data_IF_326954695450
#
_entry.id   IF_326954695450
#
_cell.length_a   1.000
_cell.length_b   1.000
_cell.length_c   1.000
_cell.angle_alpha   90.00
_cell.angle_beta   90.00
_cell.angle_gamma   90.00
#
_symmetry.space_group_name_H-M   'P 1'
#
loop_
_entity.id
_entity.type
_entity.pdbx_description
1 polymer ?
#
# COMPACT_ATOMS: atom_id res chain seq x y z
N UNK A 1 -41.48 17.39 -41.70
CA UNK A 1 -40.34 17.43 -41.25
C UNK A 1 -39.94 18.67 -41.24
N UNK A 2 -40.55 19.84 -40.27
CA UNK A 2 -39.68 20.91 -39.65
C UNK A 2 -39.67 20.62 -37.76
N UNK A 3 -41.02 19.52 -37.52
CA UNK A 3 -40.84 19.39 -36.44
C UNK A 3 -39.83 18.23 -35.65
N UNK A 4 -39.58 17.30 -36.87
CA UNK A 4 -38.87 16.24 -36.99
C UNK A 4 -37.00 17.05 -36.73
N UNK A 5 -36.50 18.18 -37.84
CA UNK A 5 -35.53 18.34 -37.34
C UNK A 5 -35.19 19.38 -36.36
N UNK A 6 -36.07 20.03 -35.65
CA UNK A 6 -36.29 20.54 -34.56
C UNK A 6 -35.72 19.62 -33.54
N UNK A 7 -36.40 18.43 -33.18
CA UNK A 7 -36.32 17.39 -32.02
C UNK A 7 -35.42 16.73 -32.54
N UNK A 8 -34.65 16.98 -33.80
CA UNK A 8 -33.12 16.37 -33.28
C UNK A 8 -32.35 17.18 -33.31
N UNK A 9 -31.88 18.20 -33.69
CA UNK A 9 -31.01 19.45 -33.39
C UNK A 9 -31.60 19.96 -31.34
N UNK A 10 -32.71 19.34 -31.05
CA UNK A 10 -33.04 19.69 -29.94
C UNK A 10 -32.13 18.63 -28.55
N UNK A 11 -32.04 17.11 -29.36
CA UNK A 11 -31.69 15.83 -28.82
C UNK A 11 -29.88 16.52 -29.50
N UNK A 12 -29.51 16.61 -30.80
CA UNK A 12 -28.22 16.76 -30.73
C UNK A 12 -27.51 18.07 -29.70
N UNK A 13 -28.14 18.94 -29.22
CA UNK A 13 -28.02 20.45 -27.96
C UNK A 13 -27.83 19.72 -26.56
N UNK A 14 -28.63 18.92 -26.65
CA UNK A 14 -28.85 18.10 -24.81
C UNK A 14 -27.96 17.62 -24.85
N UNK A 15 -27.39 16.57 -26.29
CA UNK A 15 -26.16 15.64 -25.84
C UNK A 15 -24.71 16.39 -25.91
N UNK A 16 -24.67 17.47 -26.82
CA UNK A 16 -23.74 18.15 -26.89
C UNK A 16 -23.37 19.10 -25.05
N UNK A 17 -24.80 19.40 -24.65
CA UNK A 17 -24.02 19.64 -23.01
C UNK A 17 -24.18 19.09 -22.50
N UNK A 18 -24.29 17.61 -22.40
CA UNK A 18 -24.01 16.88 -21.26
C UNK A 18 -22.30 16.16 -21.64
N UNK A 19 -22.38 16.28 -22.91
CA UNK A 19 -20.67 16.03 -23.16
C UNK A 19 -19.63 17.00 -23.05
N UNK A 20 -20.05 18.51 -23.10
CA UNK A 20 -19.43 19.13 -22.30
C UNK A 20 -19.31 19.66 -21.14
N UNK A 21 -20.68 19.48 -20.05
CA UNK A 21 -20.51 18.72 -19.18
C UNK A 21 -19.37 18.07 -18.43
N UNK A 22 -19.79 16.38 -19.14
CA UNK A 22 -18.57 15.64 -18.55
C UNK A 22 -17.08 16.22 -18.82
N UNK A 23 -16.61 16.80 -19.75
CA UNK A 23 -15.35 17.07 -20.06
C UNK A 23 -14.65 17.96 -18.83
N UNK A 24 -15.94 18.77 -17.95
CA UNK A 24 -15.25 19.83 -17.04
C UNK A 24 -15.08 18.64 -15.47
N UNK A 25 -15.46 17.55 -15.87
CA UNK A 25 -15.41 16.69 -14.67
C UNK A 25 -14.21 15.24 -14.86
N UNK A 26 -13.42 15.62 -14.18
CA UNK A 26 -12.16 14.94 -13.73
C UNK A 26 -12.39 13.64 -12.21
N UNK A 27 -12.60 12.49 -13.43
CA UNK A 27 -12.76 10.89 -12.03
C UNK A 27 -11.57 10.94 -11.61
N UNK A 28 -11.03 10.67 -10.57
CA UNK A 28 -10.16 10.26 -10.28
C UNK A 28 -10.26 9.58 -8.94
N UNK A 29 -9.56 8.11 -8.83
CA UNK A 29 -10.15 7.31 -7.71
C UNK A 29 -8.37 7.03 -7.36
N UNK A 30 -8.18 6.89 -6.42
CA UNK A 30 -7.08 7.09 -4.89
C UNK A 30 -7.08 5.83 -3.72
N UNK A 31 -6.40 6.03 -3.06
CA UNK A 31 -6.21 4.65 -1.80
C UNK A 31 -6.59 6.34 -0.52
N UNK A 32 -7.75 5.84 0.51
CA UNK A 32 -7.95 6.59 1.63
C UNK A 32 -7.00 7.00 2.50
N UNK A 33 -7.21 8.27 2.84
CA UNK A 33 -5.55 9.01 3.42
C UNK A 33 -4.66 9.51 2.53
N UNK A 34 -4.53 9.34 0.94
CA UNK A 34 -3.62 9.30 0.37
C UNK A 34 -3.39 10.78 -0.41
N UNK A 35 -4.02 11.61 0.20
CA UNK A 35 -3.75 13.26 -0.42
C UNK A 35 -3.44 14.09 -0.35
N UNK A 36 -2.43 15.19 -0.25
CA UNK A 36 -2.51 16.68 0.59
C UNK A 36 -3.57 17.03 0.40
N UNK A 37 -3.97 17.56 1.96
CA UNK A 37 -4.56 18.93 1.93
C UNK A 37 -4.74 19.82 0.96
N UNK A 38 -5.81 20.28 0.27
CA UNK A 38 -6.17 21.30 -0.52
C UNK A 38 -5.67 21.44 -1.95
N UNK A 39 -5.17 19.72 -2.22
CA UNK A 39 -4.32 19.47 -3.06
C UNK A 39 -5.30 19.58 -4.46
N UNK A 40 -6.76 18.61 -4.36
CA UNK A 40 -8.12 18.80 -5.27
C UNK A 40 -8.30 20.56 -5.78
N UNK A 41 -8.32 21.26 -4.92
CA UNK A 41 -8.97 22.75 -5.04
C UNK A 41 -7.68 23.14 -5.61
N UNK A 42 -6.54 23.38 -5.23
CA UNK A 42 -5.37 24.00 -5.79
C UNK A 42 -4.92 23.53 -7.61
N UNK A 43 -5.62 21.98 -7.57
CA UNK A 43 -5.46 21.27 -9.24
C UNK A 43 -6.46 22.24 -9.81
N UNK A 44 -7.97 21.85 -9.71
CA UNK A 44 -8.67 22.86 -10.00
C UNK A 44 -8.39 24.37 -10.67
N UNK A 45 -7.83 25.15 -9.68
CA UNK A 45 -7.30 26.82 -10.13
C UNK A 45 -6.08 26.59 -11.11
N UNK A 46 -4.94 25.63 -10.68
CA UNK A 46 -4.34 25.69 -11.65
C UNK A 46 -4.73 25.59 -13.17
N UNK A 47 -5.92 24.29 -13.12
CA UNK A 47 -6.20 23.90 -14.42
C UNK A 47 -6.42 24.52 -14.96
N UNK A 48 -7.65 25.53 -14.68
CA UNK A 48 -8.18 27.12 -14.98
C UNK A 48 -6.98 27.84 -15.52
N UNK A 49 -5.90 28.02 -14.63
CA UNK A 49 -5.35 28.94 -15.03
C UNK A 49 -4.39 28.49 -16.56
N UNK A 50 -4.22 27.35 -16.51
CA UNK A 50 -3.47 27.35 -17.79
C UNK A 50 -3.84 26.63 -18.88
N UNK A 51 -5.60 26.18 -18.94
CA UNK A 51 -6.01 25.89 -20.09
C UNK A 51 -6.97 26.86 -20.66
N UNK A 52 -7.52 27.40 -19.49
CA UNK A 52 -8.74 28.60 -19.33
C UNK A 52 -10.08 27.95 -19.33
N UNK A 53 -9.93 26.35 -18.53
CA UNK A 53 -11.64 25.92 -18.76
C UNK A 53 -11.39 25.39 -17.51
N UNK A 54 -12.54 25.65 -17.00
CA UNK A 54 -12.93 25.29 -15.50
C UNK A 54 -13.05 23.64 -16.07
N UNK A 55 -12.41 22.92 -14.25
CA UNK A 55 -12.67 21.92 -14.54
C UNK A 55 -13.03 21.31 -12.48
N UNK A 56 -13.88 20.19 -12.01
CA UNK A 56 -13.86 19.80 -11.18
C UNK A 56 -13.86 18.37 -10.91
N UNK A 57 -13.45 18.52 -9.95
CA UNK A 57 -12.38 16.61 -9.56
C UNK A 57 -13.40 15.99 -8.77
N UNK A 58 -13.92 14.96 -9.23
CA UNK A 58 -14.91 13.90 -8.73
C UNK A 58 -13.60 13.12 -7.78
N UNK A 59 -13.36 13.20 -6.49
CA UNK A 59 -12.66 12.27 -6.10
C UNK A 59 -13.15 10.92 -5.12
N UNK A 60 -12.91 9.95 -5.60
CA UNK A 60 -13.07 8.70 -4.68
C UNK A 60 -12.19 7.94 -4.61
N UNK A 61 -12.21 7.32 -2.94
CA UNK A 61 -11.41 6.66 -2.14
C UNK A 61 -11.68 4.97 -2.40
N UNK A 62 -10.66 4.36 -2.26
CA UNK A 62 -10.87 2.08 -2.04
C UNK A 62 -9.74 1.89 -0.88
N UNK A 63 -10.07 0.88 -0.43
CA UNK A 63 -9.50 0.12 0.67
C UNK A 63 -8.67 -1.09 0.04
N UNK A 64 -9.27 -1.26 -1.26
CA UNK A 64 -8.60 -2.74 -2.07
C UNK A 64 -8.68 -2.24 -3.46
N UNK A 65 -7.34 -2.14 -4.27
CA UNK A 65 -7.48 -1.52 -5.59
C UNK A 65 -7.63 -2.55 -6.40
N UNK A 66 -8.04 -3.95 -6.16
CA UNK A 66 -8.52 -5.42 -7.26
C UNK A 66 -9.92 -5.22 -7.11
N UNK A 67 -10.66 -4.33 -6.29
CA UNK A 67 -12.36 -3.91 -6.44
C UNK A 67 -12.29 -3.12 -7.48
N UNK A 68 -11.72 -1.73 -7.58
CA UNK A 68 -11.78 -0.73 -8.59
C UNK A 68 -10.34 -1.09 -9.68
N UNK A 69 -9.83 -2.42 -9.91
CA UNK A 69 -9.28 -3.32 -11.79
C UNK A 69 -10.39 -3.53 -11.85
N UNK A 70 -11.38 -4.67 -11.10
CA UNK A 70 -12.27 -5.17 -11.82
C UNK A 70 -13.74 -4.61 -11.84
N UNK A 71 -14.12 -3.28 -10.92
CA UNK A 71 -14.87 -2.45 -11.65
C UNK A 71 -14.51 -1.67 -13.03
N UNK A 72 -13.53 -1.35 -13.50
CA UNK A 72 -12.47 -0.62 -14.39
C UNK A 72 -12.78 -1.68 -15.61
N UNK A 73 -12.33 -3.02 -15.68
CA UNK A 73 -12.59 -4.36 -16.72
C UNK A 73 -13.76 -3.94 -16.74
N UNK A 74 -14.44 -4.54 -16.27
CA UNK A 74 -15.88 -5.01 -16.17
C UNK A 74 -16.69 -3.71 -16.70
N UNK A 75 -16.39 -2.46 -17.08
CA UNK A 75 -16.97 -1.07 -17.62
C UNK A 75 -17.82 -0.94 -16.60
N UNK A 76 -17.60 -1.35 -15.16
CA UNK A 76 -19.04 -0.78 -14.15
C UNK A 76 -19.20 0.70 -14.11
N UNK A 77 -18.25 1.64 -13.99
CA UNK A 77 -17.37 2.63 -13.84
C UNK A 77 -16.57 3.18 -14.50
N UNK A 78 -16.51 4.43 -14.64
CA UNK A 78 -16.10 5.72 -15.24
C UNK A 78 -14.76 5.85 -14.74
N UNK A 79 -13.65 5.81 -14.67
CA UNK A 79 -12.59 6.41 -14.06
C UNK A 79 -11.56 7.22 -15.07
N UNK A 80 -11.16 8.73 -14.95
CA UNK A 80 -10.46 8.97 -15.90
C UNK A 80 -9.04 8.96 -15.03
N UNK A 81 -8.59 8.68 -14.07
CA UNK A 81 -7.56 8.49 -13.57
C UNK A 81 -7.28 7.56 -12.10
N UNK A 82 -6.72 6.81 -12.24
CA UNK A 82 -6.11 5.94 -11.29
C UNK A 82 -4.99 5.67 -10.76
N UNK A 83 -4.91 5.31 -9.11
CA UNK A 83 -3.28 4.81 -8.74
C UNK A 83 -3.12 4.10 -8.17
N UNK A 84 -3.21 2.59 -8.81
CA UNK A 84 -2.71 1.35 -8.20
C UNK A 84 -1.63 1.34 -7.40
N UNK A 85 -1.02 0.40 -7.33
CA UNK A 85 0.05 0.02 -7.21
C UNK A 85 0.93 -0.94 -8.36
N UNK A 86 2.16 -0.65 -8.51
CA UNK A 86 2.66 -1.35 -9.31
C UNK A 86 2.44 -2.53 -10.19
N UNK A 87 2.39 -3.69 -9.50
CA UNK A 87 1.78 -5.23 -9.74
C UNK A 87 0.27 -4.98 -10.62
N UNK A 88 -0.72 -3.94 -10.20
CA UNK A 88 -1.87 -3.59 -10.46
C UNK A 88 -2.01 -3.16 -11.98
N UNK A 89 -0.66 -2.07 -11.89
CA UNK A 89 -0.43 -1.15 -13.24
C UNK A 89 0.46 -2.62 -14.12
N UNK A 90 0.83 -3.56 -14.19
CA UNK A 90 1.40 -4.60 -14.58
C UNK A 90 0.23 -5.26 -15.11
N UNK A 91 -0.95 -5.66 -14.34
CA UNK A 91 -1.83 -6.26 -14.89
C UNK A 91 -2.75 -5.54 -16.09
N UNK A 92 -2.74 -4.30 -15.62
CA UNK A 92 -3.70 -3.09 -16.75
C UNK A 92 -2.49 -3.58 -17.75
N UNK A 93 -1.46 -2.95 -18.15
CA UNK A 93 -0.59 -2.88 -18.99
C UNK A 93 -0.97 -4.44 -20.07
N UNK A 94 -0.98 -6.24 -19.29
CA UNK A 94 -0.96 -7.26 -19.78
C UNK A 94 -2.31 -7.08 -20.61
N UNK A 95 -3.45 -6.77 -19.54
CA UNK A 95 -5.14 -6.62 -20.38
C UNK A 95 -5.13 -5.37 -21.65
N UNK A 96 -4.04 -4.43 -21.39
CA UNK A 96 -4.67 -3.65 -22.56
C UNK A 96 -5.60 -2.37 -21.89
N UNK A 97 -5.54 -2.05 -20.81
CA UNK A 97 -6.58 -1.36 -20.22
C UNK A 97 -5.66 0.27 -20.23
N UNK A 98 -4.75 0.36 -20.60
CA UNK A 98 -3.85 1.96 -20.34
C UNK A 98 -4.34 2.85 -21.35
N UNK A 99 -4.46 3.95 -21.61
CA UNK A 99 -4.20 4.95 -22.51
C UNK A 99 -2.68 5.47 -21.94
N UNK A 100 -1.41 5.64 -23.14
CA UNK A 100 -0.78 6.66 -22.77
C UNK A 100 -1.04 8.11 -22.14
N UNK A 101 0.09 8.58 -21.19
CA UNK A 101 -0.12 9.80 -20.98
C UNK A 101 0.23 10.91 -22.06
N UNK A 102 -0.47 12.13 -22.15
CA UNK A 102 -0.74 12.71 -23.52
C UNK A 102 0.42 14.19 -22.83
N UNK A 103 1.38 13.97 -23.39
CA UNK A 103 2.45 14.93 -22.85
C UNK A 103 2.04 16.58 -24.06
N UNK A 104 1.53 16.83 -25.14
CA UNK A 104 1.23 17.41 -25.64
C UNK A 104 0.64 18.81 -25.13
N UNK A 105 0.61 19.04 -23.99
CA UNK A 105 0.41 20.65 -23.35
C UNK A 105 1.80 20.91 -22.89
N UNK A 106 2.90 20.64 -23.11
CA UNK A 106 4.26 20.97 -23.20
C UNK A 106 4.27 21.98 -24.21
N UNK A 107 3.54 21.98 -25.91
CA UNK A 107 3.85 22.33 -26.30
C UNK A 107 2.93 23.71 -26.62
N UNK A 108 2.33 23.74 -25.60
CA UNK A 108 1.08 24.57 -25.04
C UNK A 108 1.68 25.69 -23.94
N UNK A 109 3.13 25.52 -24.06
CA UNK A 109 3.75 26.29 -22.44
C UNK A 109 3.59 26.23 -21.29
N UNK A 110 2.73 24.54 -21.20
CA UNK A 110 2.43 24.18 -19.59
C UNK A 110 3.87 23.38 -19.11
N UNK A 111 4.45 23.81 -18.11
CA UNK A 111 5.37 23.20 -17.52
C UNK A 111 5.45 21.37 -17.89
N UNK A 112 6.46 20.71 -17.79
CA UNK A 112 6.49 19.24 -17.72
C UNK A 112 7.20 18.66 -16.68
N UNK A 113 6.61 18.49 -15.33
CA UNK A 113 6.91 18.11 -14.41
C UNK A 113 7.06 16.34 -14.04
N UNK A 114 6.63 15.26 -15.28
CA UNK A 114 6.88 14.45 -15.07
C UNK A 114 8.45 13.84 -15.08
N UNK A 115 9.19 14.87 -15.85
CA UNK A 115 10.57 14.53 -15.65
C UNK A 115 11.12 14.44 -14.27
N UNK A 116 10.76 14.60 -13.22
CA UNK A 116 11.20 15.20 -11.67
C UNK A 116 11.28 14.22 -10.94
N UNK A 117 10.52 13.22 -11.50
CA UNK A 117 10.53 10.99 -11.06
C UNK A 117 12.15 10.78 -11.02
N UNK A 118 12.05 9.83 -9.55
CA UNK A 118 13.38 9.37 -9.29
C UNK A 118 13.68 8.21 -10.22
N UNK A 119 15.25 8.52 -10.62
CA UNK A 119 15.99 7.19 -11.47
C UNK A 119 15.37 5.86 -11.15
N UNK A 120 15.43 5.63 -9.56
CA UNK A 120 14.84 4.67 -8.87
C UNK A 120 13.42 4.02 -9.14
N UNK A 121 12.87 4.95 -9.08
CA UNK A 121 11.26 4.56 -9.29
C UNK A 121 11.02 4.22 -10.52
N UNK A 122 11.02 5.38 -11.55
CA UNK A 122 11.37 4.90 -12.86
C UNK A 122 11.70 3.39 -13.14
N UNK A 123 12.96 3.12 -12.51
CA UNK A 123 13.28 2.03 -13.38
C UNK A 123 12.72 0.71 -12.05
N UNK A 124 12.01 1.03 -11.17
CA UNK A 124 11.00 0.23 -10.18
C UNK A 124 9.86 -0.56 -11.41
N UNK A 125 8.83 1.19 -11.81
CA UNK A 125 8.13 0.92 -12.86
C UNK A 125 8.64 0.51 -14.30
N UNK A 126 9.48 0.67 -14.86
CA UNK A 126 10.23 -0.04 -15.99
C UNK A 126 9.99 -1.36 -16.23
N UNK A 127 10.02 -2.21 -15.16
CA UNK A 127 10.16 -3.94 -14.46
C UNK A 127 9.41 -3.95 -15.19
N UNK A 128 7.74 -3.49 -14.58
CA UNK A 128 6.63 -4.11 -15.04
C UNK A 128 5.84 -3.83 -16.64
N UNK A 129 6.63 -2.63 -17.19
CA UNK A 129 6.24 -3.39 -18.51
C UNK A 129 7.14 -3.95 -19.71
N UNK A 130 8.44 -4.53 -18.93
CA UNK A 130 9.13 -5.07 -19.86
C UNK A 130 8.95 -6.78 -20.44
N UNK A 131 7.84 -7.22 -19.99
CA UNK A 131 7.69 -8.50 -20.04
C UNK A 131 6.74 -8.20 -21.32
N UNK A 132 6.14 -7.63 -21.09
CA UNK A 132 5.00 -6.97 -22.22
C UNK A 132 5.88 -6.43 -23.88
N UNK A 133 7.18 -5.84 -23.81
CA UNK A 133 7.97 -5.06 -24.70
C UNK A 133 7.39 -3.70 -24.68
N UNK A 134 6.35 -2.87 -23.34
CA UNK A 134 5.89 -1.68 -23.15
C UNK A 134 7.47 -0.90 -22.43
N UNK A 135 6.88 0.37 -23.01
CA UNK A 135 7.53 1.38 -22.20
C UNK A 135 7.01 1.56 -21.14
N UNK A 136 6.70 1.86 -20.03
CA UNK A 136 5.88 1.88 -18.55
C UNK A 136 5.90 2.90 -18.16
N UNK A 137 7.04 3.91 -19.02
CA UNK A 137 6.89 5.25 -18.33
C UNK A 137 5.77 6.44 -19.38
N UNK A 138 5.43 5.55 -20.30
CA UNK A 138 4.65 6.17 -20.74
C UNK A 138 3.06 5.97 -20.83
N UNK A 139 3.10 5.20 -19.96
CA UNK A 139 1.43 4.82 -19.17
C UNK A 139 1.56 4.83 -17.41
N UNK A 140 2.40 5.23 -17.12
CA UNK A 140 2.36 5.27 -15.40
C UNK A 140 3.38 6.50 -14.94
N UNK A 141 2.95 7.05 -14.38
CA UNK A 141 3.91 8.04 -12.98
C UNK A 141 3.56 7.69 -11.83
N UNK A 142 5.15 7.25 -11.18
CA UNK A 142 5.74 7.10 -10.21
C UNK A 142 4.40 8.19 -8.87
N UNK A 143 3.71 8.22 -7.82
CA UNK A 143 2.92 9.11 -6.86
C UNK A 143 3.94 8.74 -5.23
N UNK A 144 3.35 7.78 -4.51
CA UNK A 144 4.35 7.81 -3.60
C UNK A 144 4.90 6.27 -3.52
N UNK A 145 6.16 5.76 -2.73
CA UNK A 145 6.55 4.62 -2.62
C UNK A 145 6.90 4.17 -1.17
N UNK A 146 7.25 3.13 -0.78
CA UNK A 146 7.83 2.64 0.49
C UNK A 146 7.82 1.22 0.52
N UNK A 147 8.08 0.63 1.55
CA UNK A 147 8.34 -0.64 1.74
C UNK A 147 7.71 -0.77 3.20
N UNK A 148 7.01 -2.77 3.54
CA UNK A 148 6.82 -3.35 4.32
C UNK A 148 7.84 -3.37 5.37
N UNK A 149 7.38 -3.34 6.53
CA UNK A 149 8.53 -3.47 8.12
C UNK A 149 7.38 -3.29 9.26
N UNK A 150 8.23 -3.70 10.25
CA UNK A 150 7.36 -3.48 11.68
C UNK A 150 7.81 -2.60 12.25
N UNK A 151 6.66 -1.40 12.99
CA UNK A 151 6.51 -0.61 13.74
C UNK A 151 5.94 -1.01 15.13
N UNK A 152 7.01 -0.53 15.96
CA UNK A 152 6.99 -1.48 17.66
C UNK A 152 6.81 -0.89 18.31
N UNK A 153 6.29 -0.92 19.39
CA UNK A 153 6.18 0.01 20.86
C UNK A 153 7.48 -0.04 21.77
N UNK A 154 8.40 0.77 21.56
CA UNK A 154 9.16 0.28 22.67
C UNK A 154 9.25 0.18 24.28
N UNK A 155 8.02 0.27 24.69
CA UNK A 155 7.74 0.06 25.88
C UNK A 155 7.34 -1.42 25.83
N UNK A 156 7.21 -2.17 24.86
CA UNK A 156 6.51 -3.67 25.42
C UNK A 156 7.92 -4.40 24.21
N UNK A 157 8.39 -3.90 23.71
CA UNK A 157 9.10 -4.94 22.25
C UNK A 157 10.45 -4.14 22.22
N UNK A 158 11.46 -4.50 21.98
CA UNK A 158 12.82 -4.18 22.16
C UNK A 158 12.92 -4.53 20.58
N UNK A 159 13.62 -2.96 19.77
CA UNK A 159 13.85 -3.85 18.21
C UNK A 159 14.66 -4.41 17.96
N UNK A 160 15.76 -4.89 18.60
CA UNK A 160 16.56 -6.28 18.66
C UNK A 160 15.63 -7.35 18.57
N UNK A 161 14.73 -7.55 19.61
CA UNK A 161 13.50 -8.74 19.41
C UNK A 161 12.82 -8.80 17.71
N UNK A 162 12.46 -7.81 16.98
CA UNK A 162 12.03 -7.54 15.63
C UNK A 162 13.15 -7.80 14.61
N UNK A 163 15.05 -7.82 14.68
CA UNK A 163 15.39 -7.83 13.84
C UNK A 163 15.37 -9.39 12.53
N UNK A 164 14.48 -10.28 13.13
CA UNK A 164 14.07 -11.03 12.31
C UNK A 164 12.22 -11.72 11.93
N UNK A 165 11.97 -11.82 11.02
CA UNK A 165 10.53 -11.96 11.10
C UNK A 165 10.19 -13.76 11.65
N UNK A 166 11.05 -14.44 12.28
CA UNK A 166 11.41 -15.24 13.42
C UNK A 166 10.22 -15.14 14.30
N UNK A 167 10.33 -13.57 15.06
CA UNK A 167 9.09 -13.14 16.18
C UNK A 167 7.83 -13.22 15.79
N UNK A 168 7.09 -13.70 14.17
CA UNK A 168 6.49 -14.07 14.03
C UNK A 168 5.47 -15.35 14.12
N UNK A 169 6.25 -16.14 14.86
CA UNK A 169 6.33 -17.47 15.69
C UNK A 169 6.51 -17.63 16.86
N UNK A 170 7.21 -16.96 17.43
CA UNK A 170 7.66 -16.72 19.06
C UNK A 170 6.19 -16.42 19.56
N UNK A 171 5.63 -17.53 20.83
CA UNK A 171 4.57 -17.24 21.48
C UNK A 171 3.97 -16.32 22.55
N UNK A 172 5.22 -15.62 22.92
CA UNK A 172 5.46 -14.35 23.65
C UNK A 172 4.57 -13.27 22.75
N UNK A 173 4.54 -13.53 21.73
CA UNK A 173 3.87 -12.23 21.04
C UNK A 173 2.52 -12.77 20.68
N UNK A 174 2.04 -14.13 21.24
CA UNK A 174 0.36 -14.23 20.91
C UNK A 174 -0.71 -12.98 20.89
N UNK A 175 -1.38 -12.79 19.75
CA UNK A 175 -2.47 -11.79 19.25
C UNK A 175 -2.10 -10.63 20.29
N UNK A 176 -0.44 -9.95 19.75
CA UNK A 176 0.11 -9.05 20.00
C UNK A 176 0.74 -7.90 18.33
N UNK A 177 0.65 -8.65 17.14
CA UNK A 177 0.82 -8.00 16.23
C UNK A 177 -0.37 -7.53 15.35
N UNK A 178 -0.58 -6.25 15.17
CA UNK A 178 -1.34 -6.27 13.79
C UNK A 178 -0.40 -6.30 12.27
N UNK A 179 -1.19 -7.27 11.91
CA UNK A 179 -0.86 -7.71 10.15
C UNK A 179 -1.35 -6.84 9.08
N UNK A 180 -0.83 -5.74 8.67
CA UNK A 180 -1.13 -5.32 7.22
C UNK A 180 -2.31 -6.09 5.98
N UNK A 181 -3.34 -5.76 6.10
CA UNK A 181 -4.54 -6.67 5.45
C UNK A 181 -4.02 -6.35 3.75
N UNK A 182 -2.74 -6.58 3.46
CA UNK A 182 -2.18 -6.75 2.55
C UNK A 182 -1.62 -8.15 1.58
N UNK A 183 -2.31 -9.02 1.10
CA UNK A 183 -1.86 -10.26 0.97
C UNK A 183 -0.50 -9.96 -0.21
N UNK A 184 -0.23 -8.96 -1.24
CA UNK A 184 0.97 -8.91 -2.02
C UNK A 184 2.05 -8.85 -1.15
N UNK A 185 1.98 -7.89 -0.20
CA UNK A 185 3.64 -7.27 0.70
C UNK A 185 3.56 -8.24 1.92
N UNK A 186 2.50 -9.07 2.31
CA UNK A 186 2.45 -10.55 3.28
C UNK A 186 3.75 -11.41 2.73
N UNK A 187 3.20 -11.82 1.44
CA UNK A 187 3.47 -12.76 0.42
C UNK A 187 5.20 -12.38 0.13
N UNK A 188 5.08 -11.46 0.23
CA UNK A 188 7.05 -11.15 -0.37
C UNK A 188 7.75 -11.05 1.46
N UNK A 189 7.38 -10.56 2.04
CA UNK A 189 7.49 -10.89 3.82
C UNK A 189 7.76 -12.71 4.16
N UNK A 190 6.93 -12.89 3.99
CA UNK A 190 7.00 -14.45 4.18
C UNK A 190 8.00 -15.46 2.96
N UNK A 191 7.71 -14.71 1.87
CA UNK A 191 8.45 -15.82 0.69
C UNK A 191 10.48 -15.24 0.87
N UNK A 192 10.37 -14.24 1.80
CA UNK A 192 11.80 -13.80 1.80
C UNK A 192 12.32 -14.63 2.89
N UNK A 193 11.83 -14.44 4.39
CA UNK A 193 11.99 -15.49 5.29
C UNK A 193 12.18 -16.53 4.90
N UNK A 194 11.40 -17.76 4.20
CA UNK A 194 11.69 -18.97 3.84
C UNK A 194 12.77 -18.77 3.16
N UNK A 195 12.92 -18.41 1.97
CA UNK A 195 14.53 -18.56 1.33
C UNK A 195 15.65 -17.85 1.71
N UNK A 196 15.55 -17.26 2.63
CA UNK A 196 16.39 -16.25 3.09
C UNK A 196 18.07 -17.06 2.77
N UNK A 197 18.28 -18.24 3.02
CA UNK A 197 19.59 -18.87 3.04
C UNK A 197 19.81 -19.32 1.69
N UNK A 198 19.22 -19.20 0.40
CA UNK A 198 19.20 -19.87 -0.43
C UNK A 198 19.46 -18.34 -1.02
N UNK A 199 18.85 -17.36 -0.79
CA UNK A 199 18.74 -15.94 -1.55
C UNK A 199 20.39 -15.21 -0.78
N UNK A 200 20.91 -15.91 0.26
CA UNK A 200 22.25 -15.01 1.10
C UNK A 200 23.20 -16.08 0.02
N UNK A 201 22.88 -17.20 0.06
CA UNK A 201 23.92 -17.68 -0.69
C UNK A 201 23.86 -17.84 -2.40
N UNK A 202 22.95 -16.72 -2.44
CA UNK A 202 23.04 -16.81 -4.69
C UNK A 202 22.32 -17.88 -5.29
N UNK A 203 21.58 -19.05 -4.64
CA UNK A 203 20.62 -19.92 -4.97
C UNK A 203 19.62 -19.14 -6.15
N UNK A 204 18.80 -18.47 -5.57
CA UNK A 204 17.72 -17.44 -6.08
C UNK A 204 17.64 -16.34 -5.45
N UNK A 205 16.94 -15.50 -5.88
CA UNK A 205 16.98 -14.09 -5.68
C UNK A 205 15.26 -13.67 -5.03
N UNK A 206 15.15 -12.44 -4.88
CA UNK A 206 13.53 -12.14 -4.34
C UNK A 206 12.97 -11.66 -5.06
N UNK A 207 13.25 -11.12 -6.59
CA UNK A 207 12.47 -10.75 -7.31
C UNK A 207 11.96 -11.91 -8.08
N UNK A 208 12.80 -12.77 -8.24
CA UNK A 208 12.35 -14.14 -8.83
C UNK A 208 11.21 -14.93 -8.04
N UNK A 209 11.69 -14.89 -6.47
CA UNK A 209 10.67 -15.13 -5.84
C UNK A 209 9.26 -14.86 -5.79
N UNK A 210 9.16 -13.41 -5.78
CA UNK A 210 8.20 -12.46 -6.05
C UNK A 210 7.53 -12.42 -7.56
N UNK A 211 8.08 -12.69 -8.25
CA UNK A 211 7.50 -13.10 -9.45
C UNK A 211 7.34 -14.34 -10.30
N UNK A 212 7.48 -15.88 -9.58
CA UNK A 212 7.12 -16.97 -9.39
C UNK A 212 6.38 -17.65 -8.77
N UNK A 213 4.70 -17.42 -8.26
CA UNK A 213 4.19 -17.47 -8.27
C UNK A 213 3.99 -19.47 -7.66
N UNK A 214 4.68 -20.31 -7.48
CA UNK A 214 4.72 -21.91 -7.52
C UNK A 214 4.06 -22.16 -6.64
N UNK A 215 2.87 -23.72 -7.23
CA UNK A 215 2.40 -24.08 -5.98
C UNK A 215 2.96 -24.43 -4.77
N UNK A 216 4.63 -25.06 -5.07
CA UNK A 216 5.37 -25.04 -3.81
C UNK A 216 5.65 -23.65 -3.03
N UNK A 217 5.83 -22.76 -3.38
CA UNK A 217 6.26 -21.62 -3.12
C UNK A 217 4.86 -21.20 -2.08
N UNK A 218 4.07 -20.93 -3.11
CA UNK A 218 2.77 -20.80 -2.29
C UNK A 218 2.35 -21.46 -1.24
N UNK A 219 2.29 -22.61 -1.45
CA UNK A 219 1.92 -23.69 -0.20
C UNK A 219 3.01 -23.10 1.28
N UNK A 220 4.28 -22.75 1.09
CA UNK A 220 5.38 -23.04 1.78
C UNK A 220 4.88 -21.55 2.57
N UNK A 221 3.96 -20.62 2.22
CA UNK A 221 3.74 -19.29 2.55
C UNK A 221 2.36 -19.53 3.27
N UNK A 222 1.51 -20.55 2.65
CA UNK A 222 0.28 -20.99 3.52
C UNK A 222 0.89 -21.02 4.87
N UNK A 223 1.65 -22.56 4.81
CA UNK A 223 1.92 -23.16 6.29
C UNK A 223 2.63 -21.99 6.96
N UNK A 224 3.48 -20.95 6.81
CA UNK A 224 4.14 -20.31 7.43
C UNK A 224 2.91 -18.89 8.19
N UNK A 225 2.37 -19.04 6.98
CA UNK A 225 1.14 -17.69 7.73
C UNK A 225 0.30 -18.53 8.62
N UNK A 226 -0.33 -19.80 8.56
CA UNK A 226 -0.90 -20.55 9.33
C UNK A 226 0.05 -20.85 10.74
N UNK A 227 1.29 -20.94 10.91
CA UNK A 227 1.97 -21.13 11.75
C UNK A 227 2.13 -19.60 12.63
N UNK A 228 2.36 -18.58 12.03
CA UNK A 228 1.95 -17.42 12.67
C UNK A 228 0.87 -16.63 13.11
N UNK A 229 -0.47 -17.60 12.14
CA UNK A 229 -1.55 -16.91 13.16
C UNK A 229 -1.98 -16.65 14.51
N UNK A 230 -1.05 -17.48 15.24
CA UNK A 230 -1.48 -16.94 16.87
C UNK A 230 -1.06 -16.21 17.34
N UNK A 231 0.10 -15.40 16.18
CA UNK A 231 0.81 -14.11 17.43
C UNK A 231 -0.30 -12.63 16.46
N UNK A 232 -1.09 -12.91 15.15
CA UNK A 232 -2.24 -12.00 15.16
C UNK A 232 -2.92 -11.64 15.46
N UNK A 233 -3.75 -10.20 16.18
CA UNK A 233 -3.80 -9.61 17.18
C UNK A 233 -5.37 -9.46 15.92
N UNK A 234 -4.94 -9.00 14.97
CA UNK A 234 -5.90 -8.76 13.10
C UNK A 234 -5.25 -8.49 12.16
N UNK A 235 -6.28 -8.09 11.52
CA UNK A 235 -5.75 -7.61 9.94
C UNK A 235 -6.31 -6.34 9.70
N UNK A 236 -5.50 -5.02 9.68
CA UNK A 236 -6.04 -4.01 8.92
C UNK A 236 -5.11 -3.15 8.43
N UNK A 237 -6.25 -2.23 7.04
CA UNK A 237 -5.19 -1.26 6.17
C UNK A 237 -5.14 0.04 6.60
N UNK A 238 -5.90 0.87 7.64
CA UNK A 238 -5.74 1.91 7.58
C UNK A 238 -5.40 2.48 9.17
N UNK A 239 -5.87 2.33 10.09
CA UNK A 239 -6.70 2.15 11.50
C UNK A 239 -5.35 1.67 12.33
N UNK A 240 -4.42 1.06 11.87
CA UNK A 240 -3.59 0.03 12.56
C UNK A 240 -2.33 1.49 13.19
N UNK A 241 -2.04 2.54 12.22
CA UNK A 241 -1.16 3.55 12.46
C UNK A 241 -1.77 4.81 13.96
N UNK A 242 -3.74 4.54 13.65
CA UNK A 242 -3.88 5.34 15.06
C UNK A 242 -3.62 4.66 16.56
N UNK A 243 -3.74 3.57 16.04
CA UNK A 243 -3.86 2.15 17.38
C UNK A 243 -2.44 2.62 17.63
N UNK A 244 -1.10 2.74 16.73
CA UNK A 244 -0.37 2.34 17.42
C UNK A 244 0.52 3.89 17.76
N UNK A 245 0.20 4.85 17.14
CA UNK A 245 0.58 6.56 17.60
C UNK A 245 -0.47 6.61 18.98
N UNK A 246 -1.59 6.14 19.13
CA UNK A 246 -2.25 6.14 20.81
C UNK A 246 -1.55 5.61 21.57
N UNK A 247 -0.69 4.34 21.54
CA UNK A 247 0.67 3.88 22.57
C UNK A 247 -0.24 2.34 23.00
N UNK A 248 -1.50 2.17 22.02
CA UNK A 248 -2.38 0.97 23.03
C UNK A 248 -2.17 -0.60 22.28
N UNK A 249 -1.08 -0.50 20.98
CA UNK A 249 -0.38 -2.32 20.84
C UNK A 249 0.72 -2.07 20.97
N UNK A 250 1.49 -3.50 20.52
CA UNK A 250 2.54 -3.84 20.90
C UNK A 250 3.03 -3.11 19.49
N UNK A 251 2.70 -3.91 18.72
CA UNK A 251 3.36 -4.01 17.25
C UNK A 251 2.42 -3.96 15.68
N UNK A 252 2.83 -3.60 14.67
CA UNK A 252 2.07 -3.67 13.67
C UNK A 252 2.78 -3.94 12.26
N UNK A 253 2.71 -4.64 11.81
CA UNK A 253 3.24 -5.11 10.90
C UNK A 253 2.83 -3.92 9.32
N UNK A 254 3.39 -3.47 8.76
CA UNK A 254 2.89 -2.16 8.55
C UNK A 254 3.99 -1.43 7.29
N UNK A 255 3.25 -0.87 6.51
CA UNK A 255 4.00 0.51 5.26
C UNK A 255 4.73 1.77 6.26
N UNK A 256 5.98 1.84 5.61
CA UNK A 256 6.71 2.48 6.26
C UNK A 256 6.11 3.99 6.59
N UNK A 257 5.43 4.55 5.32
CA UNK A 257 4.76 5.58 5.78
C UNK A 257 3.41 6.33 6.85
N UNK A 258 3.03 4.52 7.05
CA UNK A 258 2.04 4.71 7.91
C UNK A 258 3.06 4.48 9.29
N UNK A 259 3.94 3.81 9.36
CA UNK A 259 5.29 3.68 10.57
C UNK A 259 5.32 5.24 10.80
N UNK A 260 5.46 6.21 10.00
CA UNK A 260 6.13 7.60 9.66
C UNK A 260 5.43 8.34 10.23
N UNK A 261 4.29 8.44 9.87
CA UNK A 261 2.56 9.06 10.29
C UNK A 261 2.12 8.96 11.84
N UNK A 262 2.30 7.49 12.16
CA UNK A 262 2.22 7.17 13.40
C UNK A 262 2.93 7.86 14.48
N UNK A 263 4.26 7.98 14.49
CA UNK A 263 5.70 8.35 14.96
C UNK A 263 5.67 9.92 14.79
N UNK A 264 4.59 11.10 14.02
CA UNK A 264 4.54 12.20 13.86
C UNK A 264 3.45 12.04 15.24
N UNK A 265 2.23 11.59 15.02
CA UNK A 265 1.33 11.96 16.01
C UNK A 265 1.61 11.51 17.08
N UNK A 266 2.14 10.66 17.43
CA UNK A 266 2.49 10.40 18.42
C UNK A 266 3.12 11.21 19.71
N UNK A 267 4.44 12.37 18.76
CA UNK A 267 4.87 13.46 19.17
C UNK A 267 5.77 12.73 20.16
N UNK A 268 6.42 13.97 21.15
CA UNK A 268 7.41 13.99 22.10
C UNK A 268 7.41 12.68 22.37
N UNK A 269 6.47 11.84 23.41
CA UNK A 269 5.78 11.03 24.16
C UNK A 269 5.91 9.96 23.58
N UNK A 270 6.85 9.94 22.09
CA UNK A 270 6.63 8.27 21.16
C UNK A 270 7.19 7.34 21.67
N UNK A 271 7.23 6.47 21.92
CA UNK A 271 8.26 5.02 21.96
C UNK A 271 8.02 4.14 20.81
N UNK A 272 7.65 4.59 19.76
CA UNK A 272 7.59 4.07 18.48
C UNK A 272 8.93 3.76 17.52
N UNK A 273 9.30 2.81 17.09
CA UNK A 273 10.49 2.85 16.10
C UNK A 273 9.87 1.69 15.27
N UNK A 274 10.63 2.29 13.89
CA UNK A 274 9.97 1.07 12.66
C UNK A 274 11.38 0.66 12.29
N UNK A 275 11.44 -1.06 12.36
CA UNK A 275 12.49 -1.66 11.90
C UNK A 275 12.17 -2.50 10.84
N UNK A 276 13.42 -2.81 10.00
CA UNK A 276 13.12 -3.88 8.45
C UNK A 276 14.00 -5.07 8.74
N UNK A 277 13.32 -6.16 9.13
CA UNK A 277 13.93 -7.87 9.06
C UNK A 277 14.65 -7.61 8.71
N UNK A 278 16.20 -8.41 9.02
CA UNK A 278 17.27 -8.99 8.48
C UNK A 278 17.20 -9.60 7.01
N UNK A 279 16.24 -10.66 6.76
CA UNK A 279 15.57 -11.31 5.69
C UNK A 279 14.89 -10.44 4.75
N UNK A 280 14.76 -9.71 4.95
CA UNK A 280 13.90 -8.21 3.68
C UNK A 280 12.52 -8.32 3.74
N UNK A 281 12.23 -7.49 2.97
CA UNK A 281 11.04 -7.39 3.03
C UNK A 281 10.62 -6.89 1.81
N UNK A 282 9.36 -6.04 1.14
CA UNK A 282 8.96 -5.95 -0.20
C UNK A 282 9.23 -4.18 -0.29
N UNK A 283 9.40 -4.08 -1.44
CA UNK A 283 9.69 -2.07 -2.19
C UNK A 283 8.54 -2.27 -3.09
N UNK A 284 7.43 -1.14 -2.93
CA UNK A 284 6.39 -0.92 -3.76
C UNK A 284 6.20 0.72 -4.28
N UNK A 285 5.94 1.03 -5.51
CA UNK A 285 5.53 2.02 -5.50
C UNK A 285 4.46 2.33 -6.34
N UNK A 286 3.32 3.08 -6.10
CA UNK A 286 2.07 3.56 -6.51
C UNK A 286 2.64 3.97 -7.18
N UNK A 287 1.68 4.28 -8.47
CA UNK A 287 1.70 5.10 -9.55
C UNK A 287 0.24 5.53 -10.59
N UNK A 288 0.62 6.48 -11.03
CA UNK A 288 -0.71 7.27 -11.29
C UNK A 288 -0.63 6.76 -12.73
N UNK A 289 -1.87 6.14 -13.22
CA UNK A 289 -2.39 5.16 -14.58
C UNK A 289 -3.67 6.21 -15.59
N UNK A 290 -3.73 5.75 -16.57
CA UNK A 290 -5.15 6.86 -17.33
C UNK A 290 -5.44 5.43 -17.97
N UNK A 291 -6.71 4.92 -17.32
CA UNK A 291 -7.44 3.56 -18.27
C UNK A 291 -8.15 3.78 -19.24
N UNK A 292 -8.31 3.15 -20.39
CA UNK A 292 -9.04 3.24 -21.87
C UNK A 292 -10.41 3.61 -21.65
N UNK A 293 -10.84 3.60 -20.13
CA UNK A 293 -12.30 4.60 -19.91
C UNK A 293 -12.56 5.79 -20.21
N UNK A 294 -11.18 6.49 -19.71
CA UNK A 294 -10.95 7.56 -19.65
C UNK A 294 -12.28 8.70 -20.49
N UNK A 295 -12.52 9.46 -20.39
CA UNK A 295 -13.36 10.57 -20.91
C UNK A 295 -12.42 12.12 -21.02
N UNK A 296 -11.30 12.41 -20.36
CA UNK A 296 -10.65 13.45 -20.23
C UNK A 296 -9.39 13.17 -20.49
N UNK A 297 -8.76 12.35 -21.23
CA UNK A 297 -7.17 12.40 -21.30
C UNK A 297 -6.58 14.16 -20.74
N UNK A 298 -6.94 14.77 -21.96
CA UNK A 298 -5.98 16.17 -21.16
C UNK A 298 -5.84 16.50 -19.64
N UNK A 299 -7.25 16.34 -19.47
CA UNK A 299 -7.74 16.44 -17.42
C UNK A 299 -6.59 16.00 -16.87
N UNK A 300 -6.63 13.84 -17.06
CA UNK A 300 -6.10 13.28 -16.61
C UNK A 300 -4.66 13.09 -16.72
N UNK A 301 -4.03 13.79 -17.61
CA UNK A 301 -2.57 13.66 -17.90
C UNK A 301 -2.00 15.38 -17.07
N UNK A 302 -2.88 16.37 -17.36
CA UNK A 302 -2.53 17.44 -16.56
C UNK A 302 -2.74 17.06 -14.97
N UNK A 303 -3.65 16.38 -14.14
CA UNK A 303 -3.55 15.95 -12.84
C UNK A 303 -2.53 15.46 -12.49
N UNK A 304 -1.61 13.95 -13.59
CA UNK A 304 -0.51 13.35 -12.89
C UNK A 304 0.33 14.45 -13.39
N UNK A 305 0.61 15.60 -14.06
CA UNK A 305 1.68 16.50 -14.15
C UNK A 305 1.64 17.37 -12.70
N UNK A 306 0.27 17.86 -12.73
CA UNK A 306 0.16 18.40 -11.90
C UNK A 306 0.78 18.15 -10.06
N UNK A 307 0.48 16.83 -9.93
CA UNK A 307 1.20 15.74 -9.08
C UNK A 307 2.96 15.73 -8.40
N UNK A 308 3.15 16.09 -10.15
CA UNK A 308 4.90 15.81 -10.14
C UNK A 308 5.11 17.44 -9.99
N UNK A 309 4.83 18.21 -9.55
CA UNK A 309 5.04 19.09 -8.67
C UNK A 309 5.73 19.52 -7.66
N UNK A 310 7.08 19.75 -7.22
CA UNK A 310 7.74 19.49 -5.78
C UNK A 310 6.89 20.57 -4.64
N UNK A 311 6.14 21.26 -4.99
CA UNK A 311 5.55 22.02 -3.94
C UNK A 311 4.12 21.14 -3.75
N UNK A 312 3.32 20.48 -4.56
CA UNK A 312 2.51 19.92 -4.55
C UNK A 312 2.41 18.14 -4.23
N UNK A 313 3.86 17.57 -4.54
CA UNK A 313 4.62 16.65 -4.07
C UNK A 313 4.77 16.31 -2.43
N UNK A 314 5.07 17.75 -1.76
CA UNK A 314 5.63 17.96 -0.22
C UNK A 314 4.26 18.33 0.49
N UNK A 315 3.55 18.74 -0.07
CA UNK A 315 2.29 18.60 0.36
C UNK A 315 1.57 16.97 1.02
N UNK A 316 1.83 16.22 -0.31
CA UNK A 316 0.87 15.06 0.03
C UNK A 316 2.67 14.04 0.77
N UNK A 317 3.38 14.19 0.87
CA UNK A 317 4.23 13.74 1.87
C UNK A 317 3.76 14.34 3.47
N UNK A 318 3.58 15.16 3.91
CA UNK A 318 3.25 16.45 5.12
C UNK A 318 2.22 15.17 5.80
N UNK A 319 1.10 15.06 4.43
CA UNK A 319 -0.09 14.65 4.89
C UNK A 319 0.08 13.11 5.56
N UNK A 320 0.22 12.54 4.25
CA UNK A 320 0.50 10.88 4.52
C UNK A 320 1.63 10.14 4.79
N UNK A 321 2.57 11.01 5.47
CA UNK A 321 3.73 10.20 5.83
C UNK A 321 5.16 9.40 4.76
N UNK A 322 4.26 9.15 3.45
CA UNK A 322 4.95 8.47 2.67
C UNK A 322 6.40 9.22 1.75
N UNK A 323 6.97 9.10 0.87
CA UNK A 323 7.90 9.49 0.61
C UNK A 323 7.80 10.01 -1.02
N UNK A 324 7.27 10.83 -1.47
CA UNK A 324 7.21 11.20 -3.09
C UNK A 324 8.29 10.29 -4.09
N UNK A 325 7.79 9.75 -4.92
CA UNK A 325 8.39 9.46 -5.96
C UNK A 325 9.32 10.19 -6.86
N UNK A 326 9.23 11.78 -6.58
CA UNK A 326 9.87 12.86 -7.17
C UNK A 326 11.17 12.97 -6.40
N UNK A 327 12.07 13.06 -6.90
CA UNK A 327 13.96 12.92 -6.57
C UNK A 327 14.37 14.17 -7.23
N UNK A 328 13.80 15.00 -7.13
CA UNK A 328 14.29 16.76 -6.94
C UNK A 328 15.06 17.25 -6.32
N UNK A 329 15.68 18.01 -6.75
CA UNK A 329 16.80 18.84 -5.50
C UNK A 329 15.81 19.85 -4.66
N UNK A 330 14.60 19.97 -4.86
CA UNK A 330 13.80 20.86 -4.43
C UNK A 330 13.23 19.84 -3.25
N UNK A 331 12.63 18.66 -3.51
CA UNK A 331 12.23 17.59 -2.25
C UNK A 331 13.58 17.23 -1.62
N UNK A 332 14.76 16.84 -1.96
CA UNK A 332 15.76 16.97 -1.33
C UNK A 332 16.14 17.67 -0.35
N UNK A 333 16.36 19.40 -0.87
CA UNK A 333 16.49 20.47 0.09
C UNK A 333 15.53 19.91 1.25
N UNK A 334 13.75 19.63 0.91
CA UNK A 334 13.21 19.73 2.01
C UNK A 334 12.90 18.99 3.01
N UNK A 335 13.64 17.90 2.55
CA UNK A 335 13.67 16.83 3.35
C UNK A 335 14.56 16.47 4.45
N UNK A 336 15.38 17.45 4.01
CA UNK A 336 16.74 17.48 5.10
C UNK A 336 16.85 18.12 6.14
N UNK A 337 17.41 17.27 7.38
CA UNK A 337 17.36 17.35 8.49
C UNK A 337 18.56 17.59 9.14
N UNK A 338 19.58 18.63 9.09
CA UNK A 338 21.10 18.04 9.90
C UNK A 338 21.09 17.64 11.05
N UNK A 339 19.82 17.59 11.87
CA UNK A 339 20.01 16.79 13.59
C UNK A 339 19.81 15.15 13.10
N UNK A 340 19.26 14.85 12.20
CA UNK A 340 19.63 13.34 11.87
C UNK A 340 20.71 12.81 11.59
N UNK A 341 21.03 11.80 11.33
CA UNK A 341 21.81 10.90 11.12
C UNK A 341 22.64 11.30 9.61
N UNK A 342 23.40 11.06 8.90
CA UNK A 342 23.57 11.28 7.43
C UNK A 342 23.29 9.93 6.90
N UNK A 343 22.39 9.62 5.54
CA UNK A 343 22.69 8.44 4.93
C UNK A 343 22.34 8.49 3.45
N UNK A 344 23.12 7.23 2.68
CA UNK A 344 23.46 7.48 1.08
C UNK A 344 22.03 7.19 0.43
N UNK A 345 21.59 8.15 0.06
CA UNK A 345 19.96 8.52 -1.05
C UNK A 345 20.80 8.35 -2.31
N UNK A 346 21.61 7.79 -2.85
CA UNK A 346 22.24 8.43 -4.44
C UNK A 346 21.55 7.37 -5.01
N UNK A 347 20.80 6.20 -4.93
CA UNK A 347 20.31 5.52 -5.31
C UNK A 347 18.86 5.91 -6.14
N UNK A 348 18.13 7.42 -4.68
CA UNK A 348 16.94 8.11 -4.75
C UNK A 348 17.32 9.27 -5.73
N UNK A 349 18.10 10.45 -5.07
CA UNK A 349 18.41 11.56 -6.00
C UNK A 349 19.40 11.48 -6.97
N UNK A 350 20.22 10.49 -7.06
CA UNK A 350 21.29 10.86 -8.13
C UNK A 350 23.08 10.73 -7.27
N UNK A 351 23.77 10.76 -7.56
CA UNK A 351 25.44 9.97 -7.59
C UNK A 351 25.88 11.01 -6.38
N UNK A 352 25.04 12.15 -6.57
CA UNK A 352 25.60 13.15 -5.03
C UNK A 352 25.35 13.13 -4.09
N UNK A 353 23.65 12.26 -3.79
CA UNK A 353 23.33 12.39 -2.55
C UNK A 353 23.80 11.47 -1.79
N UNK A 354 25.30 11.07 -1.46
CA UNK A 354 25.99 10.28 -0.69
C UNK A 354 25.41 10.49 1.05
N UNK A 355 25.28 11.15 1.05
CA UNK A 355 25.35 11.82 2.85
C UNK A 355 24.45 12.79 3.28
N UNK A 356 23.65 12.20 3.04
CA UNK A 356 22.34 12.90 3.06
C UNK A 356 21.45 13.08 4.62
N UNK A 357 21.32 13.97 5.36
CA UNK A 357 20.23 14.09 7.02
C UNK A 357 19.15 13.96 6.59
N UNK A 358 18.52 12.50 6.89
CA UNK A 358 17.29 12.59 6.51
C UNK A 358 16.38 11.30 7.43
N UNK A 359 15.27 11.66 7.42
CA UNK A 359 14.21 10.25 8.47
C UNK A 359 14.57 9.18 7.25
N UNK A 360 15.47 7.81 8.15
CA UNK A 360 15.59 6.65 7.26
C UNK A 360 14.56 6.11 7.55
N UNK A 361 13.26 6.04 8.24
CA UNK A 361 11.40 5.64 7.84
C UNK A 361 11.48 5.81 7.06
N UNK A 362 11.19 7.68 6.12
CA UNK A 362 11.04 8.09 5.07
C UNK A 362 11.83 7.39 3.86
N UNK A 363 12.98 7.34 4.08
CA UNK A 363 14.34 7.32 3.24
C UNK A 363 14.66 5.95 3.72
N UNK A 364 14.36 4.60 3.26
CA UNK A 364 15.41 3.59 3.50
C UNK A 364 16.59 3.59 3.02
N UNK A 365 17.77 3.14 3.88
CA UNK A 365 18.88 2.92 3.57
C UNK A 365 19.13 2.38 2.46
N UNK A 366 20.10 1.94 1.72
CA UNK A 366 20.57 1.23 0.59
C UNK A 366 20.71 -0.15 0.56
N UNK A 367 21.15 -0.37 2.09
CA UNK A 367 21.10 -1.85 2.49
C UNK A 367 19.73 -2.38 2.65
N UNK A 368 18.24 -1.21 2.96
CA UNK A 368 17.49 -1.88 3.53
C UNK A 368 16.70 -2.35 2.15
N UNK A 369 16.71 -1.29 1.27
CA UNK A 369 16.24 -1.57 0.15
C UNK A 369 16.97 -2.65 -0.68
N UNK A 370 18.24 -3.08 -0.85
CA UNK A 370 19.41 -4.04 -1.36
C UNK A 370 18.24 -5.32 -0.73
N UNK A 371 17.69 -5.67 -0.03
CA UNK A 371 16.92 -6.99 1.00
C UNK A 371 15.71 -6.72 0.83
N UNK A 372 14.69 -5.79 -0.58
CA UNK A 372 13.56 -5.39 -0.39
C UNK A 372 12.80 -6.55 -1.83
N UNK A 373 12.23 -6.61 -2.50
CA UNK A 373 11.67 -7.32 -3.53
C UNK A 373 10.43 -6.45 -4.09
N UNK A 374 10.26 -6.37 -5.47
CA UNK A 374 9.41 -5.93 -6.19
C UNK A 374 8.33 -6.42 -6.12
N UNK A 375 6.77 -5.90 -5.64
CA UNK A 375 5.50 -6.43 -6.13
C UNK A 375 5.41 -6.66 -7.30
N UNK A 376 4.81 -7.72 -7.94
CA UNK A 376 4.82 -8.29 -9.27
C UNK A 376 2.95 -8.51 -9.16
N UNK A 377 2.49 -8.54 -10.24
CA UNK A 377 1.38 -9.08 -10.48
C UNK A 377 1.35 -10.59 -10.40
N UNK A 378 0.44 -11.30 -9.73
CA UNK A 378 -0.16 -12.35 -9.52
C UNK A 378 -0.53 -13.75 -10.59
N UNK A 379 -1.29 -12.49 -11.26
CA UNK A 379 -1.58 -12.80 -12.98
C UNK A 379 -3.15 -14.12 -12.35
N UNK A 380 -3.10 -15.28 -12.75
CA UNK A 380 -4.28 -15.84 -12.63
C UNK A 380 -3.43 -17.29 -11.29
N UNK A 381 -3.02 -16.48 -10.28
CA UNK A 381 -2.80 -17.05 -9.07
C UNK A 381 -3.87 -16.04 -7.89
N UNK A 382 -4.01 -14.51 -8.38
CA UNK A 382 -4.66 -14.02 -6.89
C UNK A 382 -5.88 -14.58 -6.75
N UNK A 383 -6.26 -15.23 -7.40
CA UNK A 383 -8.11 -16.06 -6.18
C UNK A 383 -7.18 -17.36 -5.59
N UNK A 384 -6.54 -18.09 -5.72
CA UNK A 384 -5.70 -18.84 -4.80
C UNK A 384 -5.08 -18.23 -3.98
N UNK A 385 -4.40 -17.21 -3.82
CA UNK A 385 -3.82 -16.57 -2.80
C UNK A 385 -4.83 -15.43 -2.08
N UNK A 386 -6.17 -14.88 -2.87
CA UNK A 386 -6.83 -14.45 -2.06
C UNK A 386 -7.88 -15.57 -1.34
N UNK A 387 -8.03 -16.39 -1.62
CA UNK A 387 -8.93 -17.60 -1.20
C UNK A 387 -7.75 -18.01 0.57
N UNK A 388 -6.80 -18.00 0.39
CA UNK A 388 -5.49 -18.36 1.09
C UNK A 388 -6.34 -17.37 2.53
N UNK A 389 -5.92 -16.01 2.14
CA UNK A 389 -5.96 -14.82 2.76
C UNK A 389 -7.10 -14.95 3.39
N UNK A 390 -7.95 -14.73 2.91
CA UNK A 390 -9.26 -15.10 3.64
C UNK A 390 -9.54 -15.98 4.56
N UNK A 391 -9.06 -17.40 4.36
CA UNK A 391 -8.83 -18.41 5.10
C UNK A 391 -8.01 -18.09 6.77
N UNK A 392 -7.01 -17.72 6.17
CA UNK A 392 -6.02 -17.11 7.20
C UNK A 392 -6.84 -15.72 8.15
N UNK A 393 -7.52 -15.39 7.72
CA UNK A 393 -8.24 -13.47 8.19
C UNK A 393 -9.15 -14.18 9.35
N UNK A 394 -10.39 -15.29 8.46
CA UNK A 394 -11.00 -16.27 9.48
C UNK A 394 -11.01 -17.18 10.38
N UNK A 395 -9.56 -17.72 10.84
CA UNK A 395 -9.14 -18.51 11.49
C UNK A 395 -9.09 -17.78 13.38
N UNK A 396 -9.93 -18.03 14.07
CA UNK A 396 -10.22 -17.59 15.31
C UNK A 396 -8.53 -17.52 16.20
N UNK A 397 -8.63 -16.87 16.82
CA UNK A 397 -6.94 -16.80 17.19
C UNK A 397 -7.51 -17.79 18.90
N UNK A 398 -7.10 -18.93 18.77
CA UNK A 398 -7.58 -20.03 20.18
C UNK A 398 -7.02 -19.28 21.29
N UNK A 399 -7.09 -18.72 21.75
CA UNK A 399 -6.83 -18.86 23.38
C UNK A 399 -7.45 -20.37 23.78
N UNK A 400 -5.94 -21.20 24.22
CA UNK A 400 -6.01 -22.46 24.59
C UNK A 400 -6.34 -22.42 26.33
N UNK A 401 -6.26 -20.67 27.00
CA UNK A 401 -6.16 -20.78 28.50
C UNK A 401 -7.60 -20.70 28.62
N UNK A 402 -8.29 -20.45 27.79
CA UNK A 402 -10.53 -20.85 28.05
C UNK A 402 -10.78 -22.17 27.60
N UNK A 403 -9.76 -22.95 27.11
CA UNK A 403 -10.30 -23.94 26.98
C UNK A 403 -9.81 -24.71 28.25
N UNK A 404 -8.93 -24.55 28.55
CA UNK A 404 -8.14 -25.10 30.16
C UNK A 404 -8.84 -24.22 31.18
N UNK A 405 -9.60 -23.55 31.54
CA UNK A 405 -9.85 -22.87 32.67
C UNK A 405 -11.64 -23.23 32.11
N UNK A 406 -12.28 -23.64 31.20
CA UNK A 406 -13.61 -24.35 31.07
C UNK A 406 -13.64 -25.56 31.56
N UNK A 407 -12.29 -26.22 30.68
CA UNK A 407 -12.05 -27.37 31.32
C UNK A 407 -11.95 -28.03 32.77
N UNK A 408 -11.53 -26.96 33.54
CA UNK A 408 -11.15 -26.76 34.90
C UNK A 408 -12.32 -26.80 35.87
N UNK A 409 -12.85 -25.64 35.63
CA UNK A 409 -14.20 -24.99 35.82
C UNK A 409 -15.76 -26.39 35.59
N UNK A 410 -15.65 -27.22 34.16
CA UNK A 410 -16.29 -28.32 34.36
C UNK A 410 -16.25 -29.43 35.25
N UNK A 411 -15.05 -29.61 35.19
CA UNK A 411 -14.06 -30.59 36.44
C UNK A 411 -14.50 -30.41 37.73
N UNK A 412 -14.40 -29.00 37.84
CA UNK A 412 -14.72 -28.32 39.84
C UNK A 412 -15.88 -28.71 39.95
N UNK A 413 -17.09 -28.19 38.48
CA UNK A 413 -18.39 -28.50 38.85
C UNK A 413 -18.79 -29.98 39.44
N UNK A 414 -18.29 -30.80 38.45
CA UNK A 414 -18.61 -32.49 38.42
C UNK A 414 -18.13 -32.92 39.62
N UNK A 415 -16.78 -32.48 40.17
CA UNK A 415 -16.27 -33.01 41.83
C UNK A 415 -17.46 -32.33 42.47
N UNK A 416 -18.01 -31.07 42.97
CA UNK A 416 -18.65 -30.76 43.70
C UNK A 416 -20.29 -31.22 44.04
N UNK A 417 -20.69 -31.75 42.21
CA UNK A 417 -21.80 -32.33 42.56
C UNK A 417 -21.67 -33.75 43.28
N UNK A 418 -20.47 -34.04 42.78
CA UNK A 418 -20.40 -35.57 42.89
C UNK A 418 -20.48 -35.85 44.46
N UNK A 419 -19.95 -35.17 45.33
CA UNK A 419 -19.71 -34.48 46.88
C UNK A 419 -20.62 -34.22 47.18
N UNK A 420 -22.19 -33.36 46.94
CA UNK A 420 -23.22 -33.07 47.67
C UNK A 420 -23.74 -34.13 47.14
N UNK A 421 -23.83 -35.32 46.25
CA UNK A 421 -24.88 -36.67 45.77
C UNK A 421 -24.24 -37.58 46.92
N UNK A 422 -23.01 -37.59 47.40
CA UNK A 422 -22.48 -38.43 48.52
C UNK A 422 -23.39 -38.45 49.16
N UNK A 423 -22.97 -36.62 49.90
CA UNK A 423 -23.52 -36.27 51.52
C UNK A 423 -25.01 -36.43 51.59
N UNK A 424 -25.85 -36.32 50.75
CA UNK A 424 -27.26 -36.51 50.51
C UNK A 424 -27.47 -38.15 51.04
N UNK A 425 -26.81 -38.73 50.40
CA UNK A 425 -27.15 -40.17 50.53
C UNK A 425 -27.27 -40.61 51.77
N UNK A 426 -25.72 -40.03 52.50
CA UNK A 426 -25.07 -40.40 53.75
C UNK A 426 -26.22 -39.95 54.67
N UNK A 427 -26.90 -38.90 54.78
CA UNK A 427 -28.07 -38.27 55.50
C UNK A 427 -29.38 -38.55 55.46
N UNK A 428 -30.12 -39.84 54.34
CA UNK A 428 -30.77 -41.09 53.78
C UNK A 428 -30.61 -41.69 54.84
N UNK A 429 -29.74 -42.95 54.76
CA UNK A 429 -29.43 -43.97 55.53
C UNK A 429 -29.53 -43.64 57.39
N UNK A 430 -29.51 -42.60 58.26
CA UNK A 430 -29.56 -42.31 59.73
C UNK A 430 -31.30 -42.28 59.98
#
# INVERSE_FOLDING_TARGET
MKRVATAILALCCSLAIQAQDRQQILKVYNWGDYIGVGVIEKFEKWYQQVTGQPIKVSYVTYDYPEECFDMIKDQQTEVDVFCPPEYLAERMMKHKMLTPIDTSFVAQGIPNYLHGTSPFIDNMLQHIGEAQGITAKDYTVGYLWGNTGVLINTKFVKPEEVNSWTFLFDSKYRGKVIMKDSFSDIYNVFINYAFYDDIKSGVTNRNLLAAYLTNRNIAIVEDLLESARPQMKGFDVEDDKRLMSAGKDWMSVTWNGDARWAIDEAGDNTNLQYVVPIEGSDCWADCWVIPTTCKNIKAASLWINFLCRPDIALLCMEETGYSSAIGTPEILQAVTNDSLPAIDLSYFFGPEATAVHVDSVMYPTKDVISRCSYLRDSGDRQEVLREIWEKIKEKPVVDYWFYVIAGCVALFMIITTTLLLRQKKTTTIK
#
